data_IF_494300727267
#
_entry.id   IF_494300727267
#
_cell.length_a   1.000
_cell.length_b   1.000
_cell.length_c   1.000
_cell.angle_alpha   90.00
_cell.angle_beta   90.00
_cell.angle_gamma   90.00
#
_symmetry.space_group_name_H-M   'P 1'
#
loop_
_entity.id
_entity.type
_entity.pdbx_description
1 polymer ?
#
# COMPACT_ATOMS: atom_id res chain seq x y z
N UNK A 1 -25.83 37.87 -56.79
CA UNK A 1 -25.11 38.92 -56.78
C UNK A 1 -24.30 38.83 -55.39
N UNK A 2 -22.97 38.87 -55.93
CA UNK A 2 -22.14 39.33 -54.92
C UNK A 2 -21.28 40.54 -54.51
N UNK A 3 -21.53 40.38 -53.10
CA UNK A 3 -21.09 42.05 -52.41
C UNK A 3 -20.06 42.45 -52.89
N UNK A 4 -19.46 43.71 -53.30
CA UNK A 4 -17.72 44.08 -53.07
C UNK A 4 -17.45 44.26 -51.94
N UNK A 5 -16.39 43.63 -51.60
CA UNK A 5 -15.49 44.03 -49.92
C UNK A 5 -15.28 45.09 -50.76
N UNK A 6 -15.44 46.21 -49.96
CA UNK A 6 -14.66 47.55 -49.50
C UNK A 6 -13.08 47.31 -49.00
N UNK A 7 -12.79 48.47 -49.48
CA UNK A 7 -10.69 48.69 -49.08
C UNK A 7 -10.46 48.41 -47.59
N UNK A 8 -10.01 47.22 -47.07
CA UNK A 8 -9.26 47.27 -46.03
C UNK A 8 -8.54 48.34 -45.91
N UNK A 9 -8.73 49.10 -44.94
CA UNK A 9 -7.56 50.15 -44.60
C UNK A 9 -6.60 49.42 -43.42
N UNK A 10 -5.61 48.97 -43.76
CA UNK A 10 -4.17 49.23 -43.30
C UNK A 10 -3.88 50.09 -42.23
N UNK A 11 -4.50 49.37 -40.99
CA UNK A 11 -4.08 50.72 -39.59
C UNK A 11 -2.46 50.53 -39.88
N UNK A 12 -1.95 51.61 -39.88
CA UNK A 12 -0.36 52.14 -39.26
C UNK A 12 -0.33 51.12 -38.41
N UNK A 13 0.76 50.19 -38.44
CA UNK A 13 1.20 49.59 -37.17
C UNK A 13 2.18 50.70 -36.09
N UNK A 14 1.61 50.39 -34.99
CA UNK A 14 2.14 51.64 -33.72
C UNK A 14 3.61 51.18 -33.55
N UNK A 15 4.33 52.54 -33.73
CA UNK A 15 5.73 52.01 -33.56
C UNK A 15 6.25 51.56 -32.84
N UNK A 16 5.94 51.32 -31.57
CA UNK A 16 5.41 50.94 -30.00
C UNK A 16 5.42 49.21 -30.17
N UNK A 17 4.58 48.62 -30.58
CA UNK A 17 3.99 47.34 -31.01
C UNK A 17 5.43 46.96 -31.87
N UNK A 18 5.61 46.93 -32.96
CA UNK A 18 6.92 46.89 -33.76
C UNK A 18 8.01 46.90 -32.94
N UNK A 19 8.01 47.72 -32.30
CA UNK A 19 9.41 47.80 -31.28
C UNK A 19 9.69 46.56 -30.64
N UNK A 20 8.23 46.29 -29.89
CA UNK A 20 7.98 45.29 -28.89
C UNK A 20 8.23 43.24 -29.59
N UNK A 21 7.54 43.86 -30.50
CA UNK A 21 7.61 42.55 -31.63
C UNK A 21 9.00 42.37 -32.17
N UNK A 22 9.85 43.28 -32.01
CA UNK A 22 11.00 43.31 -32.75
C UNK A 22 12.49 42.74 -31.54
N UNK A 23 11.73 43.16 -30.19
CA UNK A 23 12.79 42.66 -29.34
C UNK A 23 12.15 41.09 -28.84
N UNK A 24 11.10 40.84 -28.84
CA UNK A 24 10.52 39.14 -28.67
C UNK A 24 11.12 38.62 -30.01
N UNK A 25 11.66 39.00 -30.93
CA UNK A 25 12.06 38.04 -31.61
C UNK A 25 13.91 38.15 -31.46
N UNK A 26 14.23 39.12 -31.43
CA UNK A 26 15.51 39.33 -30.71
C UNK A 26 15.94 38.36 -29.39
N UNK A 27 14.60 38.58 -28.21
CA UNK A 27 14.68 37.15 -27.85
C UNK A 27 14.75 35.97 -27.82
N UNK A 28 14.17 35.57 -28.78
CA UNK A 28 13.60 34.47 -29.28
C UNK A 28 15.14 34.10 -30.05
N UNK A 29 15.72 34.81 -30.88
CA UNK A 29 16.64 34.31 -32.02
C UNK A 29 18.10 33.83 -30.91
N UNK A 30 18.54 34.77 -29.35
CA UNK A 30 18.99 34.59 -28.89
C UNK A 30 19.38 33.61 -27.97
N UNK A 31 18.24 33.18 -28.06
CA UNK A 31 17.68 32.11 -27.35
C UNK A 31 17.61 30.43 -27.64
N UNK A 32 17.57 30.72 -29.20
CA UNK A 32 17.40 29.60 -30.02
C UNK A 32 19.48 29.81 -30.41
N UNK A 33 19.71 30.66 -30.51
CA UNK A 33 21.18 30.85 -31.17
C UNK A 33 22.47 30.99 -30.20
N UNK A 34 22.07 31.03 -28.88
CA UNK A 34 23.03 31.36 -27.92
C UNK A 34 23.99 29.75 -28.00
N UNK A 35 24.93 29.71 -27.77
CA UNK A 35 25.39 28.64 -27.30
C UNK A 35 25.37 27.76 -26.12
N UNK A 36 25.05 26.22 -26.69
CA UNK A 36 25.39 25.79 -25.41
C UNK A 36 26.16 25.18 -24.90
N UNK A 37 26.16 26.43 -23.47
CA UNK A 37 27.58 26.07 -22.89
C UNK A 37 27.43 24.83 -22.18
N UNK A 38 28.53 23.55 -22.74
CA UNK A 38 29.23 22.94 -21.84
C UNK A 38 28.88 22.83 -20.81
N UNK A 39 27.86 22.24 -19.95
CA UNK A 39 27.85 22.29 -18.66
C UNK A 39 28.33 20.78 -18.45
N UNK A 40 29.39 20.97 -17.67
CA UNK A 40 30.41 19.71 -16.94
C UNK A 40 29.74 19.61 -15.78
N UNK A 41 29.22 17.87 -16.09
CA UNK A 41 29.10 17.29 -14.78
C UNK A 41 27.98 17.56 -14.02
N UNK A 42 26.77 17.17 -14.59
CA UNK A 42 25.96 16.75 -13.42
C UNK A 42 25.23 15.74 -14.03
N UNK A 43 25.15 14.83 -13.01
CA UNK A 43 24.40 13.14 -12.70
C UNK A 43 23.20 13.46 -13.72
N UNK A 44 23.11 12.63 -14.68
CA UNK A 44 21.94 12.59 -15.24
C UNK A 44 21.44 11.11 -14.76
N UNK A 45 20.51 11.64 -13.81
CA UNK A 45 19.53 9.96 -13.04
C UNK A 45 18.73 10.10 -14.18
N UNK A 46 19.03 8.96 -14.80
CA UNK A 46 18.27 8.77 -15.79
C UNK A 46 17.13 7.45 -15.35
N UNK A 47 15.49 8.26 -15.52
CA UNK A 47 14.54 7.43 -14.55
C UNK A 47 14.57 5.76 -15.63
N UNK A 48 14.49 4.67 -14.24
CA UNK A 48 14.32 3.54 -14.66
C UNK A 48 13.15 3.44 -15.78
N UNK A 49 13.58 2.14 -16.67
CA UNK A 49 12.12 1.52 -17.57
C UNK A 49 12.18 0.34 -16.80
N UNK A 50 10.65 -0.36 -17.09
CA UNK A 50 10.64 -1.78 -16.95
C UNK A 50 11.73 -2.48 -18.11
N UNK A 51 11.41 -3.70 -17.86
CA UNK A 51 11.97 -4.75 -18.85
C UNK A 51 11.11 -4.82 -19.66
N UNK A 52 12.24 -5.28 -20.88
CA UNK A 52 10.89 -5.43 -21.98
C UNK A 52 10.43 -7.07 -21.93
N UNK A 53 10.34 -7.37 -20.69
CA UNK A 53 9.74 -8.98 -20.67
C UNK A 53 9.09 -8.81 -19.57
N UNK A 54 7.61 -9.64 -19.51
CA UNK A 54 6.80 -9.26 -18.34
C UNK A 54 7.15 -9.93 -17.11
N UNK A 55 8.11 -10.66 -17.60
CA UNK A 55 8.63 -12.12 -16.39
C UNK A 55 10.03 -11.79 -15.17
N UNK A 56 10.33 -10.45 -15.76
CA UNK A 56 11.57 -9.92 -14.99
C UNK A 56 11.18 -10.00 -13.42
N UNK A 57 12.00 -10.45 -12.45
CA UNK A 57 11.59 -10.31 -10.80
C UNK A 57 11.64 -9.13 -10.83
N UNK A 58 10.60 -8.68 -10.15
CA UNK A 58 10.81 -6.87 -9.77
C UNK A 58 12.16 -6.62 -8.65
N UNK A 59 12.45 -7.47 -8.02
CA UNK A 59 13.21 -7.55 -6.78
C UNK A 59 14.79 -6.97 -6.71
N UNK A 60 15.29 -6.85 -8.55
CA UNK A 60 16.37 -6.03 -8.40
C UNK A 60 16.31 -5.07 -9.21
N UNK A 61 16.80 -3.80 -9.56
CA UNK A 61 16.82 -2.44 -10.42
C UNK A 61 17.85 -3.14 -11.23
N UNK A 62 17.62 -3.10 -12.35
CA UNK A 62 18.21 -3.42 -13.69
C UNK A 62 20.04 -2.98 -13.63
N UNK A 63 20.62 -3.14 -13.45
CA UNK A 63 22.17 -3.15 -13.87
C UNK A 63 22.78 -3.08 -14.86
N UNK A 64 22.99 -1.53 -15.28
CA UNK A 64 23.55 -1.64 -16.91
C UNK A 64 24.91 -2.69 -16.50
N UNK A 65 24.72 -3.41 -17.67
CA UNK A 65 25.53 -4.73 -18.10
C UNK A 65 26.95 -4.17 -18.22
N UNK A 66 28.22 -4.73 -17.46
CA UNK A 66 29.42 -4.37 -17.78
C UNK A 66 29.78 -5.49 -19.10
N UNK A 67 29.99 -4.41 -20.08
CA UNK A 67 30.41 -4.59 -20.54
C UNK A 67 32.47 -5.34 -20.41
N UNK A 68 32.92 -6.33 -20.53
CA UNK A 68 34.66 -6.36 -19.77
C UNK A 68 35.01 -5.55 -20.98
N UNK A 69 36.68 -5.53 -20.60
CA UNK A 69 37.52 -4.67 -21.46
C UNK A 69 37.56 -5.35 -23.14
N UNK A 70 37.36 -6.73 -23.30
CA UNK A 70 37.59 -7.42 -24.41
C UNK A 70 35.94 -7.29 -25.05
N UNK A 71 35.17 -6.72 -24.75
CA UNK A 71 33.53 -6.62 -25.50
C UNK A 71 32.46 -7.81 -25.10
N UNK A 72 33.18 -8.12 -24.28
CA UNK A 72 32.52 -9.72 -23.62
C UNK A 72 31.50 -9.61 -22.66
N UNK A 73 30.36 -10.18 -22.66
CA UNK A 73 29.10 -10.22 -21.84
C UNK A 73 29.42 -10.27 -20.02
N UNK A 74 29.79 -9.91 -19.50
CA UNK A 74 29.88 -10.17 -17.76
C UNK A 74 28.44 -11.43 -17.92
N UNK A 75 28.52 -12.46 -17.64
CA UNK A 75 27.26 -13.07 -17.18
C UNK A 75 26.71 -11.85 -15.73
N UNK A 76 25.22 -12.06 -15.17
CA UNK A 76 24.74 -11.80 -13.94
C UNK A 76 25.07 -12.87 -12.94
N UNK A 77 25.06 -12.17 -11.61
CA UNK A 77 25.75 -12.69 -10.45
C UNK A 77 24.68 -13.72 -10.44
N UNK A 78 25.22 -14.86 -9.85
CA UNK A 78 24.29 -15.98 -9.07
C UNK A 78 24.52 -16.03 -7.81
N UNK A 79 22.78 -15.31 -7.55
CA UNK A 79 22.53 -15.58 -6.17
C UNK A 79 21.66 -16.42 -5.65
N UNK A 80 22.09 -17.45 -4.44
CA UNK A 80 21.95 -18.70 -3.86
C UNK A 80 20.80 -18.42 -2.67
N UNK A 81 19.85 -18.68 -2.39
CA UNK A 81 19.15 -18.49 -0.96
C UNK A 81 18.45 -19.83 -0.55
N UNK A 82 19.01 -20.57 0.39
CA UNK A 82 18.04 -21.08 1.20
C UNK A 82 17.18 -20.68 2.23
N UNK A 83 15.96 -20.76 1.58
CA UNK A 83 14.68 -20.31 2.06
C UNK A 83 14.29 -21.05 3.89
N UNK A 84 15.12 -22.72 3.98
CA UNK A 84 14.85 -23.56 5.28
C UNK A 84 15.99 -22.04 6.07
N UNK A 85 16.75 -21.66 5.57
CA UNK A 85 17.73 -20.41 6.69
C UNK A 85 16.98 -18.72 6.49
N UNK A 86 15.91 -19.30 6.22
CA UNK A 86 15.22 -17.77 6.34
C UNK A 86 14.44 -17.93 7.79
N UNK A 87 14.74 -17.04 8.84
CA UNK A 87 14.16 -17.09 10.52
C UNK A 87 13.34 -16.24 10.38
N UNK A 88 11.80 -16.82 10.86
CA UNK A 88 10.90 -15.57 11.74
C UNK A 88 10.43 -16.11 12.75
N UNK A 89 11.06 -15.03 13.77
CA UNK A 89 10.72 -15.90 15.10
C UNK A 89 10.75 -14.41 16.06
N UNK A 90 10.31 -14.99 17.70
CA UNK A 90 9.81 -13.75 18.31
C UNK A 90 11.01 -12.67 18.73
N UNK A 91 12.35 -13.02 18.10
CA UNK A 91 13.22 -11.91 18.39
C UNK A 91 14.06 -11.25 17.01
N UNK A 92 12.81 -10.57 16.45
CA UNK A 92 13.22 -10.42 14.73
C UNK A 92 14.71 -9.50 14.51
N UNK A 93 14.97 -8.22 15.61
CA UNK A 93 16.14 -7.64 15.10
C UNK A 93 17.44 -8.22 15.93
N UNK A 94 17.37 -8.98 16.86
CA UNK A 94 18.19 -9.86 17.27
C UNK A 94 19.03 -10.91 16.35
N UNK A 95 17.73 -11.73 15.32
CA UNK A 95 18.46 -11.95 14.12
C UNK A 95 18.14 -11.70 12.51
N UNK A 96 17.97 -10.23 13.06
CA UNK A 96 18.60 -8.79 11.64
C UNK A 96 17.54 -9.26 10.54
N UNK A 97 16.02 -9.80 10.77
CA UNK A 97 15.06 -10.50 10.01
C UNK A 97 14.25 -9.44 9.52
N UNK A 98 14.64 -9.70 7.67
CA UNK A 98 14.09 -8.40 7.36
C UNK A 98 11.82 -8.07 7.01
N UNK A 99 11.77 -7.20 7.27
CA UNK A 99 10.47 -6.75 7.10
C UNK A 99 9.85 -6.13 6.47
N UNK A 100 9.43 -6.52 5.31
CA UNK A 100 8.07 -5.92 4.14
C UNK A 100 7.00 -5.16 4.19
N UNK A 101 6.74 -4.05 4.25
CA UNK A 101 5.46 -3.19 5.04
C UNK A 101 4.77 -2.77 3.56
N UNK A 102 3.28 -3.69 3.36
CA UNK A 102 2.48 -3.39 2.11
C UNK A 102 1.89 -2.53 2.55
N UNK A 103 1.60 -1.61 1.99
CA UNK A 103 0.31 -0.62 2.08
C UNK A 103 -0.10 -0.02 0.00
N UNK A 104 -1.32 -0.67 0.55
CA UNK A 104 -2.47 -0.18 -0.51
C UNK A 104 -3.01 1.20 -0.10
N UNK A 105 -2.58 2.60 -1.26
CA UNK A 105 -2.98 3.71 -0.91
C UNK A 105 -3.50 4.78 -1.80
N UNK A 106 -5.02 4.67 -1.61
CA UNK A 106 -5.64 5.57 -2.16
C UNK A 106 -5.52 7.25 -2.32
N UNK A 107 -5.25 7.38 -0.71
CA UNK A 107 -4.65 8.89 -0.30
C UNK A 107 -3.42 8.78 0.61
N UNK A 108 -2.68 9.68 0.17
CA UNK A 108 -1.80 10.23 1.48
C UNK A 108 -2.05 10.83 2.62
N UNK A 109 -1.62 10.14 3.51
CA UNK A 109 -1.86 10.90 5.03
C UNK A 109 -0.55 11.09 5.59
N UNK A 110 0.15 12.58 6.00
CA UNK A 110 1.44 13.00 6.40
C UNK A 110 1.62 11.74 7.73
N UNK A 111 0.56 11.76 8.65
CA UNK A 111 0.48 11.39 10.09
C UNK A 111 1.14 9.22 9.82
N UNK A 112 0.27 8.92 8.44
CA UNK A 112 0.87 7.43 8.28
C UNK A 112 2.41 7.45 7.95
N UNK A 113 3.20 8.22 7.49
CA UNK A 113 4.72 8.85 6.96
C UNK A 113 5.05 9.09 8.25
N UNK A 114 4.56 9.86 9.26
CA UNK A 114 5.15 10.14 10.37
C UNK A 114 5.63 9.09 11.36
N UNK A 115 4.45 8.40 11.43
CA UNK A 115 4.32 6.72 12.24
C UNK A 115 5.19 5.82 11.22
N UNK A 116 5.65 5.50 10.30
CA UNK A 116 6.41 4.56 9.44
C UNK A 116 8.00 5.21 10.16
N UNK A 117 7.92 6.55 9.93
CA UNK A 117 9.52 6.97 10.89
C UNK A 117 9.62 6.99 12.13
N UNK A 118 8.25 6.68 12.70
CA UNK A 118 8.35 6.11 14.07
C UNK A 118 8.86 4.86 14.37
N UNK A 119 8.30 4.04 13.59
CA UNK A 119 8.63 2.76 14.52
C UNK A 119 10.52 2.62 14.91
N UNK A 120 10.56 1.85 16.09
CA UNK A 120 11.63 1.54 16.30
C UNK A 120 12.39 0.58 15.68
N UNK A 121 12.10 -0.04 15.10
CA UNK A 121 12.27 -1.62 14.09
C UNK A 121 13.78 -0.90 13.15
N UNK A 122 15.21 -1.74 13.47
CA UNK A 122 16.13 -0.69 12.33
C UNK A 122 15.68 -0.80 10.51
N UNK A 123 15.79 0.66 10.64
CA UNK A 123 14.86 0.92 9.26
C UNK A 123 15.21 0.34 7.87
N UNK A 124 17.08 0.04 8.17
CA UNK A 124 17.72 -1.07 7.09
C UNK A 124 17.21 -2.32 6.93
N UNK A 125 16.25 -2.55 8.01
CA UNK A 125 15.52 -3.53 7.73
C UNK A 125 14.37 -4.10 7.23
N UNK A 126 14.14 -2.57 7.02
CA UNK A 126 12.65 -2.29 6.64
C UNK A 126 12.75 -1.99 5.02
N UNK A 127 11.46 -3.03 4.30
CA UNK A 127 11.27 -2.53 2.85
C UNK A 127 10.27 -2.13 3.29
N UNK A 128 9.59 -1.23 2.29
CA UNK A 128 8.86 -0.11 1.80
C UNK A 128 8.28 -0.78 0.78
N UNK A 129 7.07 -0.75 0.50
CA UNK A 129 5.90 -1.20 -0.84
C UNK A 129 4.80 -0.80 -0.97
N UNK A 130 4.72 -0.09 -1.76
CA UNK A 130 3.25 1.00 -1.82
C UNK A 130 2.79 0.49 -3.34
N UNK A 131 1.56 0.07 -3.45
CA UNK A 131 0.30 0.52 -4.46
C UNK A 131 -0.57 1.49 -4.67
N UNK A 132 -0.82 1.93 -5.88
CA UNK A 132 -1.58 3.51 -5.72
C UNK A 132 -2.16 2.93 -7.23
N UNK A 133 -3.95 3.86 -6.93
CA UNK A 133 -5.02 3.64 -8.13
C UNK A 133 -4.21 4.95 -9.17
N UNK A 134 -4.63 4.42 -10.87
CA UNK A 134 -4.55 4.94 -11.77
C UNK A 134 -5.13 6.19 -11.95
N UNK A 135 -5.99 7.31 -10.76
CA UNK A 135 -6.91 8.17 -10.68
C UNK A 135 -6.35 9.41 -10.17
N UNK A 136 -7.18 10.64 -10.40
CA UNK A 136 -6.24 11.84 -9.73
C UNK A 136 -6.03 12.20 -8.32
N UNK A 137 -6.72 11.44 -7.13
CA UNK A 137 -6.34 11.14 -5.96
C UNK A 137 -4.97 10.34 -5.76
N UNK A 138 -5.30 9.16 -6.54
CA UNK A 138 -3.56 8.76 -6.22
C UNK A 138 -2.49 8.74 -7.30
N UNK A 139 -3.06 10.03 -8.27
CA UNK A 139 -1.81 10.61 -8.84
C UNK A 139 -1.27 11.42 -7.77
N UNK A 140 -2.30 12.17 -7.26
CA UNK A 140 -1.63 13.43 -5.88
C UNK A 140 -1.17 12.45 -4.85
N UNK A 141 -1.73 11.34 -4.34
CA UNK A 141 -1.07 10.61 -3.27
C UNK A 141 0.48 9.99 -4.17
N UNK A 142 0.66 9.63 -5.12
CA UNK A 142 1.78 9.63 -5.51
C UNK A 142 3.03 10.37 -5.53
N UNK A 143 2.68 11.63 -5.98
CA UNK A 143 3.36 12.71 -6.29
C UNK A 143 4.18 13.24 -4.29
N UNK A 144 2.86 13.19 -3.36
CA UNK A 144 3.31 13.20 -2.02
C UNK A 144 4.22 12.24 -1.35
N UNK A 145 4.00 10.81 -1.97
CA UNK A 145 4.70 9.90 -1.25
C UNK A 145 6.04 9.72 -1.82
N UNK A 146 6.47 10.63 -3.50
CA UNK A 146 7.51 10.44 -3.67
C UNK A 146 8.17 11.47 -3.32
N UNK A 147 7.36 12.30 -2.86
CA UNK A 147 8.41 13.77 -2.27
C UNK A 147 8.79 14.03 -0.93
N UNK A 148 8.37 12.73 -0.18
CA UNK A 148 8.83 12.18 1.81
C UNK A 148 9.62 11.30 1.10
N UNK A 149 9.63 10.17 0.49
CA UNK A 149 10.71 9.26 0.34
C UNK A 149 12.17 9.94 -0.20
N UNK A 150 11.70 10.73 -1.46
CA UNK A 150 12.88 11.72 -1.20
C UNK A 150 13.94 12.16 -0.34
N UNK A 151 12.62 12.93 0.31
CA UNK A 151 13.80 13.23 1.76
C UNK A 151 13.97 12.54 2.68
N UNK A 152 13.18 11.54 2.97
CA UNK A 152 13.86 10.32 3.88
C UNK A 152 14.70 9.29 3.39
N UNK A 153 14.92 9.27 2.08
CA UNK A 153 16.16 8.14 1.43
C UNK A 153 17.36 9.48 1.58
N UNK A 154 17.59 10.75 2.13
CA UNK A 154 18.47 11.47 1.75
C UNK A 154 19.00 11.29 3.31
N UNK A 155 18.48 11.12 4.00
CA UNK A 155 18.47 11.35 5.34
C UNK A 155 19.25 10.68 6.26
N UNK A 156 19.13 10.40 7.27
CA UNK A 156 19.55 9.11 8.43
C UNK A 156 18.87 7.89 8.42
N UNK A 157 17.59 8.01 8.48
CA UNK A 157 16.73 7.28 8.91
C UNK A 157 16.28 6.60 7.46
N UNK A 158 17.24 6.17 6.56
CA UNK A 158 16.92 5.39 5.73
C UNK A 158 16.50 3.83 5.33
N UNK A 159 15.36 3.76 4.35
CA UNK A 159 14.88 2.33 4.29
C UNK A 159 15.41 1.55 3.60
N UNK A 160 15.49 0.20 3.73
CA UNK A 160 16.52 -0.47 3.06
C UNK A 160 16.26 -0.53 1.45
N UNK A 161 14.50 -0.35 0.94
CA UNK A 161 14.57 -0.30 0.10
C UNK A 161 12.75 0.10 0.24
N UNK A 162 12.52 0.63 -1.48
CA UNK A 162 11.43 1.37 -1.41
C UNK A 162 10.83 0.86 -2.91
N UNK A 163 9.94 0.34 -2.75
CA UNK A 163 9.31 0.51 -4.52
C UNK A 163 7.34 0.90 -4.10
N UNK A 164 7.54 1.23 -5.37
CA UNK A 164 5.68 2.06 -5.69
C UNK A 164 5.28 1.36 -6.97
N UNK A 165 4.12 0.84 -6.91
CA UNK A 165 3.22 0.32 -7.78
C UNK A 165 2.30 1.14 -7.98
N UNK A 166 1.67 1.23 -9.41
CA UNK A 166 0.41 1.62 -9.90
C UNK A 166 0.05 1.05 -10.71
N UNK A 167 -1.46 0.69 -9.99
CA UNK A 167 -2.66 -0.37 -10.49
C UNK A 167 -2.33 -0.18 -11.89
N UNK A 168 -2.55 -1.69 -12.74
CA UNK A 168 -2.72 -1.98 -13.90
C UNK A 168 -4.28 -2.09 -14.30
N UNK A 169 -5.32 -2.06 -13.10
CA UNK A 169 -6.70 -2.56 -13.56
C UNK A 169 -7.48 -1.34 -13.17
N UNK A 170 -8.72 -1.43 -13.86
CA UNK A 170 -9.67 0.29 -13.40
C UNK A 170 -10.30 -0.12 -12.21
N UNK A 171 -10.46 1.43 -11.59
CA UNK A 171 -11.37 1.21 -9.97
C UNK A 171 -12.51 0.94 -10.07
N UNK A 172 -13.18 -0.37 -9.57
CA UNK A 172 -14.21 -0.58 -9.66
C UNK A 172 -15.81 0.23 -9.58
N UNK A 173 -14.96 1.46 -9.06
CA UNK A 173 -15.81 2.44 -8.30
C UNK A 173 -15.63 3.59 -8.73
N UNK A 174 -16.88 4.66 -9.32
CA UNK A 174 -16.18 6.19 -9.98
C UNK A 174 -15.94 6.91 -8.61
N UNK A 175 -17.19 6.38 -7.81
CA UNK A 175 -16.79 7.47 -6.36
C UNK A 175 -15.90 6.94 -5.19
N UNK A 176 -15.22 7.69 -4.17
CA UNK A 176 -14.32 6.72 -3.32
C UNK A 176 -15.13 7.46 -1.97
N UNK A 177 -16.45 8.02 -2.44
CA UNK A 177 -17.15 8.45 -1.05
C UNK A 177 -17.75 7.77 0.08
N UNK A 178 -17.32 7.25 1.28
CA UNK A 178 -17.33 6.58 2.34
C UNK A 178 -18.74 5.77 1.97
N UNK A 179 -20.42 6.77 1.93
CA UNK A 179 -21.39 6.39 2.08
C UNK A 179 -21.62 5.17 0.49
N UNK A 180 -20.87 5.38 -0.92
CA UNK A 180 -21.10 4.83 -1.82
C UNK A 180 -20.16 3.81 -1.65
N UNK A 181 -18.98 3.79 -0.52
CA UNK A 181 -18.14 2.65 -0.79
C UNK A 181 -19.00 1.45 0.11
N UNK A 182 -19.59 1.84 1.15
CA UNK A 182 -20.34 1.11 2.23
C UNK A 182 -21.88 0.27 1.60
N UNK A 183 -22.30 0.62 0.51
CA UNK A 183 -23.16 -0.01 -0.42
C UNK A 183 -23.10 -1.55 -0.88
N UNK A 184 -24.05 -2.40 0.02
CA UNK A 184 -23.64 -3.98 -0.24
C UNK A 184 -23.34 -4.17 -1.63
N UNK A 185 -24.20 -3.92 -2.67
CA UNK A 185 -23.97 -4.29 -4.27
C UNK A 185 -22.59 -4.01 -4.62
N UNK A 186 -21.85 -2.62 -4.06
CA UNK A 186 -20.20 -2.43 -4.31
C UNK A 186 -19.47 -3.09 -4.05
N UNK A 187 -19.67 -3.64 -2.60
CA UNK A 187 -18.14 -4.40 -1.45
C UNK A 187 -17.90 -5.41 -2.12
N UNK A 188 -18.50 -6.36 -2.79
CA UNK A 188 -18.10 -7.49 -3.68
C UNK A 188 -16.97 -7.21 -4.78
N UNK A 189 -17.18 -5.91 -6.37
CA UNK A 189 -16.56 -5.87 -6.75
C UNK A 189 -15.36 -5.09 -6.37
N UNK A 190 -15.43 -3.83 -5.14
CA UNK A 190 -14.66 -3.19 -4.59
C UNK A 190 -13.50 -4.05 -3.52
N UNK A 191 -14.04 -4.79 -3.10
CA UNK A 191 -12.89 -6.07 -2.31
C UNK A 191 -12.45 -7.38 -3.57
N UNK A 192 -12.94 -7.39 -4.12
CA UNK A 192 -11.99 -8.10 -5.36
C UNK A 192 -11.00 -6.58 -5.89
N UNK A 193 -10.66 -6.06 -6.29
CA UNK A 193 -10.16 -4.96 -6.66
C UNK A 193 -9.05 -4.38 -5.81
N UNK A 194 -9.62 -4.96 -4.65
CA UNK A 194 -8.43 -4.46 -3.46
C UNK A 194 -7.32 -5.97 -3.12
N UNK A 195 -8.05 -7.14 -3.05
CA UNK A 195 -7.43 -8.17 -3.17
C UNK A 195 -6.81 -8.29 -4.88
N UNK A 196 -7.23 -8.07 -5.84
CA UNK A 196 -6.31 -7.48 -6.84
C UNK A 196 -5.05 -6.91 -6.67
N UNK A 197 -5.45 -5.32 -6.10
CA UNK A 197 -4.01 -5.03 -5.56
C UNK A 197 -3.13 -5.12 -4.14
N UNK A 198 -3.78 -5.67 -3.35
CA UNK A 198 -2.87 -6.47 -1.92
C UNK A 198 -2.19 -7.67 -3.00
N UNK A 199 -2.54 -8.65 -3.96
CA UNK A 199 -1.64 -9.92 -4.56
C UNK A 199 -0.81 -9.05 -5.35
N UNK A 200 -0.88 -7.90 -6.22
CA UNK A 200 -0.28 -7.85 -7.39
C UNK A 200 1.26 -7.21 -6.29
N UNK A 201 0.60 -6.23 -5.31
CA UNK A 201 2.11 -5.83 -4.61
C UNK A 201 2.82 -6.47 -3.57
N UNK A 202 2.02 -7.47 -3.04
CA UNK A 202 2.91 -8.85 -2.56
C UNK A 202 3.55 -9.69 -3.50
N UNK A 203 3.06 -9.97 -4.54
CA UNK A 203 3.69 -11.24 -5.56
C UNK A 203 4.90 -10.37 -6.76
N UNK A 204 5.15 -8.92 -6.29
CA UNK A 204 6.12 -8.10 -7.23
C UNK A 204 6.79 -7.71 -6.27
N UNK A 205 7.23 -7.74 -4.89
CA UNK A 205 7.90 -7.54 -3.67
C UNK A 205 8.32 -8.34 -2.34
N UNK A 206 7.53 -9.47 -2.75
CA UNK A 206 8.24 -10.29 -1.52
C UNK A 206 9.50 -10.88 -2.12
N UNK A 207 10.41 -10.93 -1.60
CA UNK A 207 11.47 -11.24 -1.95
C UNK A 207 12.28 -12.61 -0.96
N UNK A 208 12.85 -13.50 -1.39
CA UNK A 208 13.74 -14.69 -0.86
C UNK A 208 14.22 -14.13 0.75
N UNK A 209 15.00 -12.99 0.68
CA UNK A 209 15.13 -12.50 1.87
C UNK A 209 14.52 -12.25 3.24
N UNK A 210 12.64 -11.93 2.79
CA UNK A 210 11.94 -11.20 3.23
C UNK A 210 11.38 -12.00 4.75
N UNK A 211 11.48 -11.75 6.17
CA UNK A 211 10.92 -12.92 6.73
C UNK A 211 9.50 -12.51 7.33
N UNK A 212 9.12 -10.85 7.54
CA UNK A 212 8.35 -10.55 7.89
C UNK A 212 7.07 -9.88 6.67
N UNK A 213 5.78 -9.56 6.58
CA UNK A 213 5.14 -8.95 5.66
C UNK A 213 4.36 -8.32 7.24
N UNK A 214 4.16 -7.27 6.83
CA UNK A 214 3.17 -6.24 7.77
C UNK A 214 2.60 -5.41 6.37
N UNK A 215 1.46 -5.74 6.46
CA UNK A 215 0.32 -5.36 6.09
C UNK A 215 -0.34 -4.10 6.71
N UNK A 216 -0.05 -2.85 6.35
CA UNK A 216 -0.49 -1.46 7.12
C UNK A 216 -0.78 -0.40 6.00
N UNK A 217 -2.21 -0.42 6.36
CA UNK A 217 -3.02 0.29 5.02
C UNK A 217 -2.71 1.56 5.25
N UNK A 218 -2.63 2.56 4.67
CA UNK A 218 -2.23 3.96 4.18
C UNK A 218 -2.94 4.77 5.08
N UNK A 219 -3.90 4.97 6.02
CA UNK A 219 -4.91 5.63 6.70
C UNK A 219 -4.48 5.05 7.84
N UNK A 220 -3.68 4.22 8.46
CA UNK A 220 -3.41 3.90 9.81
C UNK A 220 -2.37 5.26 10.12
N UNK A 221 -2.52 5.88 11.07
CA UNK A 221 -1.93 6.71 11.37
C UNK A 221 -0.87 7.00 12.84
N UNK A 222 -1.50 6.02 13.39
CA UNK A 222 -0.72 6.22 15.17
C UNK A 222 -0.69 4.76 15.29
N UNK A 223 0.28 4.11 15.69
CA UNK A 223 0.88 2.79 16.29
C UNK A 223 2.02 2.66 17.56
N UNK A 224 2.08 2.10 18.03
CA UNK A 224 3.16 2.23 19.50
C UNK A 224 4.30 2.03 18.50
N UNK A 225 5.70 2.75 18.90
CA UNK A 225 6.69 2.82 18.04
C UNK A 225 7.56 1.21 18.05
N UNK A 226 7.09 0.72 19.21
CA UNK A 226 7.41 -1.01 18.79
C UNK A 226 6.53 -2.27 18.07
N UNK A 227 5.52 -1.69 17.45
CA UNK A 227 4.67 -2.49 17.18
C UNK A 227 5.43 -3.77 16.02
N UNK A 228 6.49 -3.85 15.33
CA UNK A 228 7.06 -5.35 14.48
C UNK A 228 7.05 -6.04 15.78
N UNK A 229 7.69 -5.62 17.08
CA UNK A 229 8.39 -6.42 18.23
C UNK A 229 7.61 -6.83 18.83
N UNK A 230 6.39 -5.73 19.27
CA UNK A 230 5.30 -6.01 20.18
C UNK A 230 4.40 -7.45 19.30
N UNK A 231 3.85 -7.07 17.68
CA UNK A 231 3.48 -8.25 17.42
C UNK A 231 4.34 -9.85 16.82
N UNK A 232 5.87 -9.46 16.63
CA UNK A 232 6.38 -10.94 16.65
C UNK A 232 7.01 -11.54 17.58
N UNK A 233 6.76 -11.24 19.11
CA UNK A 233 7.27 -11.50 19.94
C UNK A 233 6.13 -13.12 20.28
N UNK A 234 4.90 -12.94 19.87
CA UNK A 234 3.98 -13.87 19.92
C UNK A 234 4.18 -14.74 19.39
N UNK A 235 4.66 -14.88 18.30
CA UNK A 235 5.39 -16.50 17.26
C UNK A 235 4.17 -16.56 16.40
N UNK A 236 3.82 -15.80 16.20
CA UNK A 236 2.43 -16.62 15.40
C UNK A 236 2.71 -16.20 13.97
N UNK A 237 2.16 -17.37 13.34
CA UNK A 237 1.65 -17.00 11.88
C UNK A 237 1.41 -15.77 11.29
N UNK A 238 0.08 -15.40 11.93
CA UNK A 238 -0.35 -14.31 11.41
C UNK A 238 -1.41 -13.93 12.76
N UNK A 239 -0.61 -12.09 12.67
CA UNK A 239 -1.57 -11.48 13.70
C UNK A 239 -2.02 -10.21 13.51
N UNK A 240 -3.19 -10.05 14.02
CA UNK A 240 -3.88 -8.93 14.41
C UNK A 240 -3.89 -8.05 15.31
N UNK A 241 -3.57 -6.87 15.33
CA UNK A 241 -3.74 -5.88 16.77
C UNK A 241 -5.31 -5.44 16.44
N UNK A 242 -5.77 -4.87 17.07
CA UNK A 242 -7.06 -4.15 17.37
C UNK A 242 -7.04 -2.63 16.56
N UNK A 243 -8.20 -2.50 15.89
CA UNK A 243 -8.04 -0.99 14.87
C UNK A 243 -9.28 -0.17 15.74
N UNK A 244 -9.02 1.19 16.11
CA UNK A 244 -9.44 2.07 16.72
C UNK A 244 -9.48 3.06 15.91
N UNK A 245 -10.49 3.98 16.17
CA UNK A 245 -10.55 5.66 15.27
C UNK A 245 -10.11 6.58 17.01
N UNK A 246 -10.22 7.61 16.77
CA UNK A 246 -9.45 8.44 17.85
C UNK A 246 -10.70 9.63 17.45
N UNK A 247 -11.54 10.37 18.46
CA UNK A 247 -12.24 11.19 17.55
C UNK A 247 -12.41 12.09 19.16
N UNK A 248 -13.15 13.38 18.75
CA UNK A 248 -13.47 14.46 19.79
C UNK A 248 -14.79 14.39 19.73
N UNK A 249 -15.15 13.95 21.28
CA UNK A 249 -16.83 14.16 21.30
C UNK A 249 -17.44 15.36 21.62
N UNK A 250 -18.05 15.70 20.58
CA UNK A 250 -19.40 16.94 20.33
C UNK A 250 -19.66 17.67 21.89
N UNK A 251 -19.96 15.94 22.50
CA UNK A 251 -20.86 17.01 23.76
C UNK A 251 -19.92 17.39 25.03
N UNK A 252 -19.03 16.64 24.84
CA UNK A 252 -18.16 16.79 26.08
C UNK A 252 -16.49 17.24 25.72
N UNK A 253 -16.24 17.81 24.22
CA UNK A 253 -15.11 18.12 24.07
C UNK A 253 -13.96 17.59 23.99
N UNK A 254 -14.15 16.21 24.91
CA UNK A 254 -12.92 15.40 25.22
C UNK A 254 -12.76 14.12 24.04
N UNK A 255 -11.32 14.45 23.88
CA UNK A 255 -10.26 12.92 23.10
C UNK A 255 -11.58 11.38 23.83
N UNK A 256 -11.85 10.27 22.40
CA UNK A 256 -12.44 9.34 23.03
C UNK A 256 -11.87 8.74 22.00
N UNK A 257 -12.48 7.37 21.89
CA UNK A 257 -12.06 6.41 21.11
C UNK A 257 -13.41 5.22 20.34
N UNK A 258 -13.42 4.60 19.29
CA UNK A 258 -14.52 4.15 18.89
C UNK A 258 -13.88 2.86 18.11
N UNK A 259 -13.89 1.75 17.89
CA UNK A 259 -13.95 0.44 16.95
C UNK A 259 -14.03 0.88 15.72
N UNK A 260 -13.13 0.42 14.87
CA UNK A 260 -13.01 1.22 13.42
C UNK A 260 -13.01 -0.40 12.45
N UNK A 261 -12.32 -1.17 12.57
CA UNK A 261 -12.20 -2.55 11.65
C UNK A 261 -12.82 -3.73 12.57
N UNK A 262 -14.13 -3.68 11.89
CA UNK A 262 -14.75 -4.80 12.19
C UNK A 262 -14.66 -6.50 11.60
N UNK A 263 -13.32 -6.21 11.00
CA UNK A 263 -13.32 -7.76 9.22
C UNK A 263 -12.20 -8.62 10.68
N UNK A 264 -11.96 -8.46 12.01
CA UNK A 264 -11.15 -9.14 13.01
C UNK A 264 -12.30 -9.94 13.55
N UNK A 265 -12.51 -10.99 13.39
CA UNK A 265 -14.11 -12.00 14.16
C UNK A 265 -13.36 -13.58 14.16
N UNK A 266 -14.18 -14.00 15.19
CA UNK A 266 -14.36 -15.72 15.35
C UNK A 266 -15.61 -15.87 14.55
N UNK A 267 -15.82 -17.21 14.06
CA UNK A 267 -16.71 -17.21 13.04
C UNK A 267 -17.90 -18.00 13.73
N UNK A 268 -18.81 -17.91 13.40
CA UNK A 268 -20.29 -18.64 14.53
C UNK A 268 -20.73 -19.59 13.50
N UNK A 269 -22.08 -20.27 14.17
CA UNK A 269 -22.72 -21.17 13.67
C UNK A 269 -23.85 -20.95 12.90
N UNK A 270 -24.32 -19.37 13.28
CA UNK A 270 -25.03 -19.12 12.51
C UNK A 270 -24.90 -18.51 11.11
N UNK A 271 -23.46 -17.58 11.04
CA UNK A 271 -23.06 -17.47 9.72
C UNK A 271 -22.17 -18.65 8.86
N UNK A 272 -22.01 -19.94 9.40
CA UNK A 272 -21.96 -21.26 8.58
C UNK A 272 -23.31 -22.05 8.12
N UNK A 273 -24.25 -21.71 8.60
CA UNK A 273 -25.58 -22.37 8.58
C UNK A 273 -26.30 -21.49 7.37
N UNK A 274 -25.76 -19.44 7.43
CA UNK A 274 -26.18 -19.22 6.13
C UNK A 274 -25.15 -19.16 4.80
N UNK A 275 -23.78 -19.80 5.37
CA UNK A 275 -23.27 -19.97 4.60
C UNK A 275 -24.11 -21.17 3.48
N UNK A 276 -23.74 -22.24 3.65
CA UNK A 276 -24.72 -23.58 3.21
C UNK A 276 -25.78 -23.47 2.21
N UNK A 277 -26.39 -22.06 2.97
CA UNK A 277 -27.59 -22.37 1.96
C UNK A 277 -27.78 -20.89 0.80
N UNK A 278 -26.05 -20.51 0.60
CA UNK A 278 -25.69 -19.60 -0.50
C UNK A 278 -25.30 -19.96 -1.80
N UNK A 279 -25.77 -19.90 -2.74
CA UNK A 279 -24.69 -19.89 -3.99
C UNK A 279 -23.09 -19.62 -3.86
N UNK A 280 -22.44 -20.57 -4.99
CA UNK A 280 -21.20 -20.73 -5.00
C UNK A 280 -20.10 -19.60 -4.71
N UNK A 281 -20.93 -18.04 -5.75
CA UNK A 281 -20.37 -17.26 -5.52
C UNK A 281 -20.60 -16.18 -4.59
N UNK A 282 -21.68 -16.25 -3.70
CA UNK A 282 -22.12 -15.31 -2.44
C UNK A 282 -20.93 -15.15 -2.09
N UNK A 283 -21.33 -14.18 -1.38
CA UNK A 283 -20.15 -13.79 -0.02
C UNK A 283 -20.75 -13.17 1.04
N UNK A 284 -20.42 -13.51 2.45
CA UNK A 284 -20.93 -13.02 3.20
C UNK A 284 -19.91 -11.89 3.84
N UNK A 285 -20.65 -10.78 4.14
CA UNK A 285 -20.24 -9.04 4.74
C UNK A 285 -20.57 -8.68 6.15
N UNK A 286 -19.97 -8.96 6.82
CA UNK A 286 -19.84 -8.08 7.96
C UNK A 286 -20.29 -6.55 8.40
N UNK A 287 -21.23 -5.94 9.08
CA UNK A 287 -21.91 -5.15 9.61
C UNK A 287 -23.04 -4.70 8.30
N UNK A 288 -23.83 -5.53 7.83
CA UNK A 288 -24.86 -5.15 6.96
C UNK A 288 -25.80 -6.04 7.60
N UNK A 289 -27.15 -5.34 7.79
CA UNK A 289 -28.19 -5.35 9.32
C UNK A 289 -29.55 -6.66 8.21
N UNK A 290 -29.09 -6.45 6.82
CA UNK A 290 -29.53 -7.60 6.07
C UNK A 290 -28.74 -9.48 5.96
N UNK A 291 -28.14 -8.97 7.06
CA UNK A 291 -26.96 -10.19 6.74
C UNK A 291 -26.41 -10.17 8.59
N UNK A 292 -27.10 -10.92 9.08
CA UNK A 292 -27.45 -11.32 10.73
C UNK A 292 -25.83 -12.34 10.80
N UNK A 293 -24.56 -12.10 10.40
CA UNK A 293 -23.86 -13.21 10.59
C UNK A 293 -23.44 -13.46 11.95
N UNK A 294 -23.81 -13.26 13.45
CA UNK A 294 -23.20 -13.41 14.49
C UNK A 294 -21.77 -13.40 15.01
N UNK A 295 -21.11 -12.98 13.90
CA UNK A 295 -19.22 -13.46 14.22
C UNK A 295 -19.30 -12.29 15.57
N UNK A 296 -18.34 -12.95 16.59
CA UNK A 296 -17.92 -12.50 17.51
C UNK A 296 -17.01 -11.52 16.92
N UNK A 297 -16.54 -10.16 17.32
CA UNK A 297 -16.64 -9.13 16.60
C UNK A 297 -14.79 -8.58 17.59
N UNK A 298 -13.48 -8.91 16.98
CA UNK A 298 -12.22 -8.86 17.83
C UNK A 298 -12.49 -7.24 18.59
N UNK A 299 -12.88 -6.17 17.92
CA UNK A 299 -13.53 -4.61 18.17
C UNK A 299 -13.77 -5.02 19.98
N UNK A 300 -14.65 -5.76 20.44
CA UNK A 300 -15.77 -5.57 21.82
C UNK A 300 -14.98 -7.00 22.43
N UNK A 301 -13.85 -7.41 22.06
CA UNK A 301 -13.14 -8.28 22.96
C UNK A 301 -12.41 -7.90 23.95
N UNK A 302 -11.98 -6.68 24.00
CA UNK A 302 -11.41 -5.38 24.93
C UNK A 302 -11.72 -5.95 26.10
N UNK A 303 -10.73 -6.60 27.46
CA UNK A 303 -10.10 -7.28 28.62
C UNK A 303 -9.96 -6.07 29.51
N UNK A 304 -11.15 -5.45 30.90
CA UNK A 304 -11.03 -4.70 31.36
C UNK A 304 -9.19 -4.53 32.12
N UNK A 305 -8.76 -5.57 32.49
CA UNK A 305 -7.31 -5.63 33.03
C UNK A 305 -6.17 -5.34 32.07
N UNK A 306 -6.72 -4.82 30.83
CA UNK A 306 -5.83 -4.11 29.41
C UNK A 306 -4.48 -5.36 29.31
N UNK A 307 -4.56 -6.11 28.98
CA UNK A 307 -3.48 -7.06 29.34
C UNK A 307 -3.32 -7.01 27.45
N UNK A 308 -2.02 -6.38 27.03
CA UNK A 308 -1.80 -6.06 25.60
C UNK A 308 -1.70 -7.46 25.00
N UNK A 309 -1.04 -8.10 25.65
CA UNK A 309 -0.62 -9.79 25.33
C UNK A 309 -1.53 -10.91 25.18
N UNK A 310 -3.04 -10.72 25.78
CA UNK A 310 -4.48 -11.05 25.43
C UNK A 310 -4.13 -11.69 24.16
N UNK A 311 -4.20 -12.77 23.63
CA UNK A 311 -4.20 -13.52 22.42
C UNK A 311 -5.78 -13.86 22.50
N UNK A 312 -6.10 -14.14 21.05
CA UNK A 312 -7.40 -15.15 20.70
C UNK A 312 -7.36 -15.50 19.37
N UNK A 313 -7.92 -16.28 18.79
CA UNK A 313 -8.25 -16.98 17.70
C UNK A 313 -8.69 -16.61 16.73
N UNK A 314 -8.66 -16.78 15.82
CA UNK A 314 -9.06 -15.60 14.61
C UNK A 314 -10.08 -16.50 13.39
N UNK A 315 -10.83 -16.40 13.02
CA UNK A 315 -11.55 -16.62 11.49
C UNK A 315 -11.56 -15.64 10.59
N UNK A 316 -11.60 -14.73 10.86
CA UNK A 316 -11.45 -13.27 9.53
C UNK A 316 -10.46 -12.52 10.42
N UNK A 317 -9.56 -11.98 9.52
CA UNK A 317 -8.68 -10.68 9.59
C UNK A 317 -9.20 -9.74 8.78
N UNK A 318 -8.69 -8.28 9.31
CA UNK A 318 -8.74 -6.97 8.88
C UNK A 318 -7.58 -6.87 7.66
N UNK A 319 -7.58 -5.66 6.81
CA UNK A 319 -6.30 -5.47 6.82
C UNK A 319 -5.31 -3.92 7.10
N UNK A 320 -6.36 -3.39 8.45
CA UNK A 320 -5.61 -2.12 8.84
C UNK A 320 -4.37 -2.16 9.49
N UNK A 321 -3.99 -3.19 10.07
CA UNK A 321 -2.43 -3.89 10.20
C UNK A 321 -2.68 -5.00 10.23
N UNK A 322 -1.54 -6.18 10.06
CA UNK A 322 -2.02 -7.03 10.15
C UNK A 322 -0.24 -7.88 9.53
N UNK A 323 0.62 -8.22 10.68
CA UNK A 323 1.88 -8.76 10.92
C UNK A 323 1.54 -10.60 10.27
N UNK A 324 2.65 -10.88 9.25
CA UNK A 324 2.02 -12.08 8.54
C UNK A 324 3.88 -13.09 8.36
N UNK A 325 4.19 -13.82 8.81
CA UNK A 325 5.26 -14.61 8.96
C UNK A 325 5.44 -14.77 7.01
N UNK A 326 6.67 -14.80 6.72
CA UNK A 326 6.82 -15.00 5.20
C UNK A 326 6.53 -15.61 4.74
N UNK A 327 6.61 -16.80 5.28
CA UNK A 327 6.10 -18.18 4.65
C UNK A 327 4.46 -19.00 4.96
N UNK A 328 3.95 -17.62 5.04
CA UNK A 328 2.74 -18.14 5.05
C UNK A 328 2.00 -17.86 3.65
N UNK A 329 2.45 -16.42 3.11
CA UNK A 329 2.30 -16.07 1.52
C UNK A 329 3.34 -17.20 0.96
N UNK A 330 4.52 -17.59 0.71
CA UNK A 330 5.16 -18.60 0.07
C UNK A 330 4.20 -20.05 0.21
N UNK A 331 3.98 -20.32 1.00
CA UNK A 331 2.70 -21.34 1.13
C UNK A 331 1.85 -21.24 0.33
N UNK A 332 1.54 -19.99 -0.17
CA UNK A 332 0.39 -20.00 -1.39
C UNK A 332 -0.63 -19.38 -0.50
N UNK A 333 -1.03 -18.56 0.62
CA UNK A 333 -1.63 -17.78 1.26
C UNK A 333 -1.67 -16.02 0.56
N UNK A 334 -3.04 -15.60 0.10
CA UNK A 334 -2.91 -14.57 -0.72
C UNK A 334 -4.89 -14.09 -0.43
N UNK A 335 -4.48 -13.30 -1.02
CA UNK A 335 -6.35 -12.23 -0.95
C UNK A 335 -7.25 -13.24 -1.86
N UNK A 336 -8.09 -13.69 -1.84
CA UNK A 336 -9.27 -14.24 -2.54
C UNK A 336 -9.38 -13.11 -3.66
N UNK A 337 -9.32 -12.56 -4.77
CA UNK A 337 -10.23 -11.92 -5.35
C UNK A 337 -12.09 -12.66 -5.82
N UNK A 338 -11.91 -13.48 -5.97
CA UNK A 338 -12.92 -14.44 -6.08
C UNK A 338 -13.92 -14.63 -4.47
N UNK A 339 -14.52 -15.09 -4.51
CA UNK A 339 -15.66 -16.12 -3.32
C UNK A 339 -14.67 -17.39 -2.96
N UNK A 340 -14.51 -17.10 -1.73
CA UNK A 340 -13.56 -18.50 -1.37
C UNK A 340 -14.12 -18.69 -0.24
N UNK A 341 -14.86 -20.07 0.12
CA UNK A 341 -15.56 -20.19 1.52
C UNK A 341 -16.77 -19.32 1.57
N UNK A 342 -17.20 -18.35 0.66
CA UNK A 342 -18.27 -17.63 0.65
C UNK A 342 -17.42 -16.19 1.81
N UNK A 343 -16.12 -16.36 1.40
CA UNK A 343 -15.57 -14.86 2.10
C UNK A 343 -14.06 -14.77 0.53
N UNK A 344 -13.58 -13.10 0.89
CA UNK A 344 -12.86 -12.33 -0.25
C UNK A 344 -12.15 -11.70 0.89
N UNK A 345 -10.86 -11.49 -0.10
CA UNK A 345 -10.01 -10.24 0.13
C UNK A 345 -9.03 -10.86 1.80
N UNK A 346 -9.21 -10.16 2.39
CA UNK A 346 -8.41 -10.73 3.83
C UNK A 346 -8.92 -11.28 4.68
N UNK A 347 -10.52 -11.64 4.96
CA UNK A 347 -11.09 -12.56 5.47
C UNK A 347 -10.94 -14.02 4.55
N UNK A 348 -10.88 -14.04 3.34
CA UNK A 348 -10.48 -15.22 2.55
C UNK A 348 -9.29 -15.54 2.47
N UNK A 349 -8.36 -14.64 2.97
CA UNK A 349 -6.82 -14.69 3.38
C UNK A 349 -6.66 -15.61 4.12
N UNK A 350 -7.56 -14.99 5.43
CA UNK A 350 -7.41 -16.00 6.79
C UNK A 350 -8.15 -17.25 7.11
N UNK A 351 -9.10 -17.29 5.68
CA UNK A 351 -9.23 -18.94 5.90
C UNK A 351 -8.49 -20.02 4.86
N UNK A 352 -7.67 -18.54 4.08
CA UNK A 352 -7.22 -20.19 3.24
C UNK A 352 -5.61 -20.20 4.12
N UNK A 353 -5.17 -19.06 5.06
CA UNK A 353 -3.80 -19.75 6.08
C UNK A 353 -4.56 -20.75 7.00
N UNK A 354 -5.61 -20.73 7.33
CA UNK A 354 -5.90 -21.46 8.50
C UNK A 354 -6.19 -23.10 7.53
N UNK A 355 -6.41 -23.17 6.06
CA UNK A 355 -6.46 -24.36 5.53
C UNK A 355 -5.07 -24.87 4.97
N UNK A 356 -4.44 -23.79 5.00
CA UNK A 356 -2.75 -24.20 5.33
C UNK A 356 -2.13 -24.59 6.28
N UNK A 357 -3.15 -24.76 7.32
CA UNK A 357 -2.59 -24.95 8.61
C UNK A 357 -1.91 -24.14 9.70
N UNK A 358 -2.57 -22.89 9.06
CA UNK A 358 -1.61 -21.66 9.99
C UNK A 358 -2.82 -20.91 10.88
N UNK A 359 -3.21 -20.92 11.97
CA UNK A 359 -3.77 -20.40 12.44
C UNK A 359 -4.05 -18.70 12.71
N UNK A 360 -4.98 -18.07 12.33
CA UNK A 360 -4.93 -16.60 12.87
C UNK A 360 -5.18 -16.20 14.52
N UNK A 361 -4.27 -15.24 14.81
CA UNK A 361 -4.23 -14.84 16.09
C UNK A 361 -4.95 -13.09 16.58
N UNK A 362 -5.91 -12.55 17.40
CA UNK A 362 -5.91 -11.10 17.24
C UNK A 362 -5.54 -10.94 19.14
N UNK A 363 -5.00 -9.72 19.07
CA UNK A 363 -4.76 -8.85 20.11
C UNK A 363 -5.63 -7.56 20.72
N UNK A 364 -7.18 -8.04 21.09
CA UNK A 364 -7.79 -7.20 21.60
C UNK A 364 -7.26 -5.83 22.11
N UNK A 365 -6.51 -6.05 22.87
CA UNK A 365 -6.28 -4.91 23.73
C UNK A 365 -5.16 -4.09 22.92
N UNK A 366 -4.47 -4.64 22.00
CA UNK A 366 -3.21 -4.15 21.61
C UNK A 366 -3.76 -3.35 20.67
N UNK A 367 -3.62 -1.36 20.92
CA UNK A 367 -4.73 -0.82 19.53
C UNK A 367 -3.88 0.02 18.86
N UNK A 368 -4.06 -0.23 17.11
CA UNK A 368 -3.98 0.66 16.27
C UNK A 368 -4.37 1.64 15.79
N UNK A 369 -4.69 3.11 15.63
CA UNK A 369 -5.46 4.07 15.19
C UNK A 369 -5.65 4.63 13.71
N UNK A 370 -6.56 4.23 12.94
CA UNK A 370 -6.96 5.00 11.87
C UNK A 370 -7.19 6.62 12.00
N UNK A 371 -7.24 7.10 10.63
CA UNK A 371 -7.23 8.27 10.51
C UNK A 371 -8.59 8.75 11.14
N UNK A 372 -8.85 10.01 11.39
CA UNK A 372 -10.67 10.22 11.62
C UNK A 372 -10.74 11.21 10.10
N UNK A 373 -11.52 10.86 9.74
CA UNK A 373 -11.88 10.98 8.05
C UNK A 373 -13.31 12.24 8.68
#
# INVERSE_FOLDING_TARGET
>A
MARAMGPVRMKKANPVTLAIGAFLCIFIIYFLAGPSGSSSNILKKKKAQPASHPLSPPTSPFRKESTSADGRRTPPPVTRYNLNNVTTTANPIENREDVLILTPMARFYQGYWDNLLALNYPHELINLAFILPKNKEGNAATSALQAQVTKTQRGPKQFKSITILRQDFDAPLQSQDEAERHKMQNQKPRRAAMAKARNSLLFTTLGPSISWVLWLDGDIIETPPSLIQDLAKHDKAVIAPNCFQRYVDEKTGKSAERPYDYNNWQDSATAQELATKMGPDDILLEGYQEMATYRALMAYMTTEDNNLDYEIPLDGVGGAALLVKADVHRDGAMFPPFAFYHLIETEGFAKMSKRLGFQPTGLPNYKVYHYNE
#
